data_IF_617512412601
#
_entry.id   IF_617512412601
#
_cell.length_a   1.000
_cell.length_b   1.000
_cell.length_c   1.000
_cell.angle_alpha   90.00
_cell.angle_beta   90.00
_cell.angle_gamma   90.00
#
_symmetry.space_group_name_H-M   'P 1'
#
loop_
_entity.id
_entity.type
_entity.pdbx_description
1 polymer ?
#
# COMPACT_ATOMS: atom_id res chain seq x y z
N UNK A 1 28.40 10.02 -20.09
CA UNK A 1 28.14 10.54 -18.87
C UNK A 1 26.54 10.97 -19.36
N UNK A 2 25.58 10.11 -18.17
CA UNK A 2 25.09 9.74 -18.43
C UNK A 2 23.24 10.86 -17.56
N UNK A 3 23.09 12.27 -18.63
CA UNK A 3 22.09 13.15 -17.85
C UNK A 3 21.10 12.46 -17.19
N UNK A 4 20.83 12.59 -15.49
CA UNK A 4 19.65 12.61 -15.19
C UNK A 4 17.99 12.90 -15.29
N UNK A 5 17.53 12.40 -16.26
CA UNK A 5 16.31 12.57 -16.57
C UNK A 5 15.18 12.64 -15.35
N UNK A 6 15.03 13.87 -15.22
CA UNK A 6 13.92 14.99 -14.10
C UNK A 6 12.36 14.19 -14.58
N UNK A 7 11.75 14.02 -13.72
CA UNK A 7 10.30 13.89 -14.11
C UNK A 7 9.36 14.49 -13.21
N UNK A 8 8.22 15.10 -13.73
CA UNK A 8 7.18 16.09 -12.85
C UNK A 8 6.60 15.32 -11.73
N UNK A 9 6.64 16.45 -10.65
CA UNK A 9 6.27 15.29 -9.16
C UNK A 9 4.75 15.44 -9.36
N UNK A 10 4.02 16.23 -10.30
CA UNK A 10 2.41 16.23 -10.22
C UNK A 10 1.96 15.50 -11.02
N UNK A 11 2.43 15.24 -12.31
CA UNK A 11 1.52 14.19 -13.13
C UNK A 11 2.66 13.14 -13.67
N UNK A 12 3.93 13.20 -13.26
CA UNK A 12 5.29 11.70 -14.00
C UNK A 12 5.40 12.24 -15.40
N UNK A 13 5.48 13.68 -15.74
CA UNK A 13 5.96 13.73 -17.54
C UNK A 13 7.58 13.91 -17.33
N UNK A 14 8.14 13.85 -18.37
CA UNK A 14 9.39 13.98 -17.83
C UNK A 14 9.90 15.42 -18.43
N UNK A 15 10.66 16.18 -18.04
CA UNK A 15 10.91 17.16 -17.78
C UNK A 15 12.68 17.16 -18.59
N UNK A 16 12.53 18.14 -19.73
CA UNK A 16 13.65 18.47 -20.58
C UNK A 16 14.18 19.66 -20.20
N UNK A 17 14.43 19.22 -18.61
CA UNK A 17 15.61 20.66 -18.27
C UNK A 17 14.69 21.83 -18.15
N UNK A 18 13.42 21.87 -18.23
CA UNK A 18 12.51 23.05 -17.65
C UNK A 18 12.01 23.02 -16.38
N UNK A 19 12.18 24.38 -15.75
CA UNK A 19 11.31 24.33 -14.48
C UNK A 19 9.44 24.57 -14.14
N UNK A 20 9.31 24.73 -15.87
CA UNK A 20 7.26 24.60 -15.72
C UNK A 20 6.95 23.43 -16.31
N UNK A 21 6.34 22.48 -15.77
CA UNK A 21 6.02 21.15 -16.50
C UNK A 21 4.52 21.60 -17.72
N UNK A 22 5.30 20.82 -19.38
CA UNK A 22 4.63 21.13 -20.26
C UNK A 22 2.81 20.65 -20.37
N UNK A 23 2.71 19.82 -19.82
CA UNK A 23 1.81 18.48 -19.37
C UNK A 23 0.62 19.43 -18.64
N UNK A 24 1.51 19.48 -17.39
CA UNK A 24 0.26 20.07 -16.65
C UNK A 24 0.32 21.16 -15.81
N UNK A 25 1.36 22.36 -16.37
CA UNK A 25 1.49 23.54 -15.46
C UNK A 25 2.03 23.84 -14.36
N UNK A 26 3.00 22.86 -14.34
CA UNK A 26 3.36 22.78 -12.76
C UNK A 26 4.55 23.18 -12.91
N UNK A 27 4.79 24.59 -11.47
CA UNK A 27 6.02 24.87 -11.77
C UNK A 27 6.99 24.99 -10.90
N UNK A 28 8.58 24.27 -11.04
CA UNK A 28 9.07 23.70 -9.96
C UNK A 28 9.84 24.77 -9.24
N UNK A 29 10.20 25.95 -9.57
CA UNK A 29 10.04 26.92 -8.79
C UNK A 29 9.72 27.66 -7.85
N UNK A 30 8.10 27.11 -7.90
CA UNK A 30 7.34 27.42 -6.74
C UNK A 30 7.69 26.72 -5.41
N UNK A 31 8.45 25.35 -6.04
CA UNK A 31 8.29 24.42 -4.84
C UNK A 31 9.59 24.75 -4.14
N UNK A 32 10.68 25.63 -5.16
CA UNK A 32 12.27 25.84 -4.25
C UNK A 32 11.46 26.94 -3.03
N UNK A 33 10.86 27.88 -3.67
CA UNK A 33 10.68 29.16 -3.15
C UNK A 33 9.49 28.70 -1.65
N UNK A 34 8.95 27.73 -2.06
CA UNK A 34 7.72 27.28 -0.75
C UNK A 34 8.71 26.93 0.36
N UNK A 35 9.87 25.63 -0.16
CA UNK A 35 10.18 25.06 0.88
C UNK A 35 11.65 26.17 1.38
N UNK A 36 12.35 27.02 1.11
CA UNK A 36 12.80 28.14 1.50
C UNK A 36 11.95 28.98 2.83
N UNK A 37 10.83 29.61 2.50
CA UNK A 37 9.70 30.47 3.04
C UNK A 37 9.05 29.60 4.49
N UNK A 38 8.70 28.20 4.20
CA UNK A 38 8.58 27.79 5.61
C UNK A 38 9.44 27.53 6.62
N UNK A 39 10.58 28.13 6.60
CA UNK A 39 12.11 28.09 7.80
C UNK A 39 11.86 29.49 8.26
N UNK A 40 11.21 30.40 7.87
CA UNK A 40 11.51 31.68 8.45
C UNK A 40 10.45 32.51 9.04
N UNK A 41 10.20 32.56 10.05
CA UNK A 41 8.94 33.66 10.45
C UNK A 41 7.48 33.51 10.67
N UNK A 42 7.38 32.91 12.25
CA UNK A 42 6.19 34.16 12.83
C UNK A 42 4.55 33.71 12.66
N UNK A 43 3.78 32.42 12.65
CA UNK A 43 2.75 32.01 12.63
C UNK A 43 2.53 31.21 13.83
N UNK A 44 2.05 31.61 14.90
CA UNK A 44 1.50 31.05 16.06
C UNK A 44 0.82 29.87 15.97
N UNK A 45 1.50 28.45 15.93
CA UNK A 45 -0.11 27.57 15.78
C UNK A 45 0.16 26.41 14.95
N UNK A 46 1.08 26.88 13.95
CA UNK A 46 1.53 25.18 13.28
C UNK A 46 3.24 24.95 13.45
N UNK A 47 3.15 24.23 15.12
CA UNK A 47 4.01 23.24 15.63
C UNK A 47 4.62 22.63 14.11
N UNK A 48 5.85 22.94 13.82
CA UNK A 48 6.28 21.88 12.55
C UNK A 48 6.01 20.48 12.78
N UNK A 49 5.03 20.09 11.74
CA UNK A 49 4.49 18.70 12.00
C UNK A 49 5.71 17.74 11.32
N UNK A 50 6.87 18.59 10.71
CA UNK A 50 8.43 17.64 10.25
C UNK A 50 9.07 17.55 11.12
N UNK A 51 9.13 18.28 12.29
CA UNK A 51 10.39 17.86 13.51
C UNK A 51 9.59 17.14 14.60
N UNK A 52 8.16 16.55 15.17
CA UNK A 52 7.41 16.36 15.70
C UNK A 52 7.26 14.93 15.36
N UNK A 53 6.89 14.40 14.57
CA UNK A 53 6.49 13.36 13.64
C UNK A 53 8.03 12.25 13.07
N UNK A 54 9.18 13.24 12.77
CA UNK A 54 10.56 12.37 12.79
C UNK A 54 11.70 11.74 13.84
N UNK A 55 11.35 11.99 14.71
CA UNK A 55 11.92 11.31 16.09
C UNK A 55 10.92 10.02 15.69
N UNK A 56 9.59 10.09 15.84
CA UNK A 56 8.56 8.58 15.87
C UNK A 56 8.90 7.99 15.18
N UNK A 57 9.46 8.60 13.36
CA UNK A 57 9.10 7.96 12.40
C UNK A 57 11.03 7.24 12.07
N UNK A 58 11.91 7.57 12.71
CA UNK A 58 13.29 7.39 12.74
C UNK A 58 13.11 5.68 13.65
N UNK A 59 12.40 5.98 14.88
CA UNK A 59 12.11 4.71 15.54
C UNK A 59 11.48 3.62 15.10
N UNK A 60 10.40 4.20 13.99
CA UNK A 60 9.17 3.19 13.80
C UNK A 60 9.87 2.17 12.18
N UNK A 61 10.79 3.20 11.45
CA UNK A 61 10.99 2.89 9.97
C UNK A 61 11.78 1.45 9.68
N UNK A 62 12.54 1.01 10.87
CA UNK A 62 13.40 -0.11 11.08
C UNK A 62 11.95 -1.11 10.53
N UNK A 63 11.32 -1.37 11.33
CA UNK A 63 10.18 -1.87 12.14
C UNK A 63 9.43 -2.16 10.49
N UNK A 64 8.84 -0.69 10.02
CA UNK A 64 7.62 -0.79 8.81
C UNK A 64 8.67 -1.11 7.95
N UNK A 65 10.37 -0.65 7.44
CA UNK A 65 10.73 -1.45 6.30
C UNK A 65 10.66 -2.87 6.21
N UNK A 66 11.34 -3.46 7.74
CA UNK A 66 11.41 -4.72 7.95
C UNK A 66 10.00 -5.43 7.43
N UNK A 67 9.11 -4.68 7.72
CA UNK A 67 7.74 -5.48 7.42
C UNK A 67 7.40 -5.60 6.10
N UNK A 68 7.59 -3.92 5.99
CA UNK A 68 7.17 -4.30 3.79
C UNK A 68 7.34 -4.99 2.87
N UNK A 69 9.12 -5.09 3.49
CA UNK A 69 10.13 -5.71 2.71
C UNK A 69 9.31 -7.21 2.72
N UNK A 70 9.45 -8.25 3.29
CA UNK A 70 9.04 -9.18 4.20
C UNK A 70 7.57 -9.60 3.62
N UNK A 71 6.84 -8.59 3.70
CA UNK A 71 5.14 -8.81 2.92
C UNK A 71 4.55 -9.56 2.69
N UNK A 72 5.52 -9.97 1.04
CA UNK A 72 5.33 -10.99 0.38
C UNK A 72 5.35 -11.87 0.35
N UNK A 73 6.41 -12.58 1.04
CA UNK A 73 6.49 -14.00 1.94
C UNK A 73 5.83 -14.51 2.46
N UNK A 74 5.58 -13.58 3.66
CA UNK A 74 4.21 -13.55 4.73
C UNK A 74 2.84 -14.03 3.72
N UNK A 75 2.66 -13.27 2.85
CA UNK A 75 1.83 -13.59 2.03
C UNK A 75 1.32 -14.73 0.79
N UNK A 76 2.89 -15.42 0.22
CA UNK A 76 2.70 -16.69 -0.07
C UNK A 76 2.58 -17.92 0.93
N UNK A 77 2.95 -17.60 2.12
CA UNK A 77 2.88 -18.38 2.96
C UNK A 77 1.13 -18.72 3.53
N UNK A 78 0.62 -17.48 3.22
CA UNK A 78 -0.96 -17.21 3.52
C UNK A 78 -1.33 -17.61 1.97
N UNK A 79 -1.13 -17.92 0.87
CA UNK A 79 -1.86 -18.72 -0.24
C UNK A 79 -1.68 -20.00 0.40
N UNK A 80 -0.45 -20.34 0.47
CA UNK A 80 -0.68 -22.01 1.04
C UNK A 80 -1.79 -22.41 1.90
N UNK A 81 -1.40 -22.24 3.32
CA UNK A 81 -2.45 -22.46 4.07
C UNK A 81 -3.79 -21.99 3.59
N UNK A 82 -4.45 -20.89 2.88
CA UNK A 82 -5.64 -21.13 2.48
C UNK A 82 -6.05 -22.29 0.96
N UNK A 83 -5.00 -22.32 0.05
CA UNK A 83 -5.23 -23.51 -0.25
C UNK A 83 -5.34 -25.20 0.14
N UNK A 84 -4.59 -25.39 1.07
CA UNK A 84 -4.69 -26.33 2.06
C UNK A 84 -5.80 -26.63 2.76
N UNK A 85 -5.94 -25.30 3.63
CA UNK A 85 -7.52 -25.17 4.28
C UNK A 85 -8.62 -25.28 3.30
N UNK A 86 -8.89 -24.61 2.05
CA UNK A 86 -9.79 -24.50 1.29
C UNK A 86 -10.56 -25.90 0.43
N UNK A 87 -8.97 -26.66 0.03
CA UNK A 87 -9.24 -28.54 0.03
C UNK A 87 -9.84 -29.31 1.04
N UNK A 88 -9.52 -28.67 1.89
CA UNK A 88 -10.04 -29.81 3.31
C UNK A 88 -11.24 -29.18 3.94
N UNK A 89 -11.68 -28.24 3.31
CA UNK A 89 -13.15 -27.65 3.82
C UNK A 89 -14.22 -28.16 2.92
N UNK A 90 -13.55 -28.39 1.69
CA UNK A 90 -14.30 -28.82 -0.04
C UNK A 90 -14.32 -30.48 0.22
N UNK A 91 -13.75 -31.07 1.10
CA UNK A 91 -13.78 -32.53 0.98
C UNK A 91 -14.44 -32.90 1.53
N UNK A 92 -14.37 -32.39 3.34
CA UNK A 92 -14.88 -32.32 4.38
C UNK A 92 -16.62 -31.82 4.35
N UNK A 93 -16.82 -30.68 3.41
CA UNK A 93 -18.10 -30.59 2.83
C UNK A 93 -19.05 -31.30 2.88
N UNK A 94 -18.31 -31.73 1.39
CA UNK A 94 -19.00 -32.97 0.60
C UNK A 94 -19.32 -34.34 1.49
N UNK A 95 -18.14 -34.85 2.14
CA UNK A 95 -18.49 -35.74 3.51
C UNK A 95 -19.87 -35.14 4.06
N UNK A 96 -19.26 -34.17 4.79
CA UNK A 96 -20.81 -33.83 5.72
C UNK A 96 -22.20 -33.61 5.21
N UNK A 97 -22.02 -33.20 3.84
CA UNK A 97 -23.66 -32.99 3.11
C UNK A 97 -23.90 -34.52 2.97
N UNK A 98 -23.30 -35.57 2.32
CA UNK A 98 -23.47 -36.83 2.14
C UNK A 98 -24.53 -37.41 3.69
N UNK A 99 -23.43 -37.37 4.54
CA UNK A 99 -23.76 -38.15 5.64
C UNK A 99 -24.59 -37.25 6.72
N UNK A 100 -25.15 -35.99 6.84
CA UNK A 100 -25.75 -35.42 7.76
C UNK A 100 -26.89 -34.38 7.53
N UNK A 101 -26.53 -34.04 5.80
CA UNK A 101 -27.32 -33.77 4.77
C UNK A 101 -27.59 -32.24 5.59
N UNK A 102 -27.98 -30.82 4.69
CA UNK A 102 -28.51 -29.97 5.02
C UNK A 102 -27.15 -28.70 4.57
N UNK A 103 -27.70 -27.66 5.85
CA UNK A 103 -26.96 -26.16 5.65
C UNK A 103 -25.50 -26.48 5.70
N UNK A 104 -25.14 -27.03 7.13
CA UNK A 104 -23.80 -26.91 7.30
C UNK A 104 -22.82 -27.65 6.29
N UNK A 105 -23.15 -28.47 5.77
CA UNK A 105 -22.30 -29.05 4.56
C UNK A 105 -22.34 -27.67 3.22
N UNK A 106 -23.23 -27.11 2.76
CA UNK A 106 -23.21 -26.48 2.10
C UNK A 106 -22.16 -24.82 2.56
N UNK A 107 -22.74 -24.87 3.45
CA UNK A 107 -21.29 -23.55 4.16
C UNK A 107 -20.19 -24.22 4.07
N UNK A 108 -19.61 -25.65 4.64
CA UNK A 108 -18.20 -25.84 4.83
C UNK A 108 -17.63 -25.64 2.96
N UNK A 109 -18.58 -25.55 2.39
CA UNK A 109 -18.55 -26.23 0.46
C UNK A 109 -17.79 -24.51 -0.03
N UNK A 110 -19.18 -23.69 0.95
CA UNK A 110 -18.88 -22.09 0.17
C UNK A 110 -18.04 -21.51 0.91
N UNK A 111 -17.24 -21.86 2.19
CA UNK A 111 -15.78 -21.75 2.47
C UNK A 111 -14.70 -21.96 2.27
N UNK A 112 -14.99 -23.24 1.29
CA UNK A 112 -13.95 -23.90 0.79
C UNK A 112 -13.30 -23.11 -0.59
N UNK A 113 -14.39 -23.23 -1.84
CA UNK A 113 -14.71 -22.31 -2.47
C UNK A 113 -13.61 -20.90 -2.15
N UNK A 114 -14.35 -20.00 -1.48
CA UNK A 114 -14.19 -18.62 -1.16
C UNK A 114 -12.72 -18.22 -1.01
N UNK A 115 -12.34 -19.58 0.34
CA UNK A 115 -10.72 -19.82 0.71
C UNK A 115 -9.88 -19.63 -0.55
N UNK A 116 -10.34 -20.66 -1.89
CA UNK A 116 -9.46 -20.83 -3.24
C UNK A 116 -9.74 -19.48 -3.76
N UNK A 117 -10.88 -19.32 -4.37
CA UNK A 117 -10.94 -17.79 -4.73
C UNK A 117 -9.65 -16.82 -4.17
N UNK A 118 -9.58 -16.57 -2.67
CA UNK A 118 -8.87 -15.36 -2.37
C UNK A 118 -7.34 -16.04 -2.22
N UNK A 119 -7.33 -17.10 -2.33
CA UNK A 119 -5.80 -17.76 -2.50
C UNK A 119 -5.18 -17.25 -4.13
N UNK A 120 -5.89 -17.47 -5.12
CA UNK A 120 -5.60 -17.02 -6.50
C UNK A 120 -5.66 -15.58 -6.44
N UNK A 121 -6.47 -14.77 -6.11
CA UNK A 121 -6.80 -13.48 -6.02
C UNK A 121 -5.12 -12.92 -5.27
N UNK A 122 -4.91 -13.28 -3.71
CA UNK A 122 -3.65 -13.04 -3.55
C UNK A 122 -2.62 -13.03 -4.15
N UNK A 123 -2.35 -14.63 -5.17
CA UNK A 123 -1.00 -14.67 -5.76
C UNK A 123 -1.03 -13.32 -6.76
N UNK A 124 -2.26 -12.77 -7.45
CA UNK A 124 -2.08 -12.13 -7.98
C UNK A 124 -1.70 -10.66 -8.24
N UNK A 125 -2.31 -10.45 -6.39
CA UNK A 125 -2.10 -9.06 -5.71
C UNK A 125 -0.30 -8.98 -5.42
N UNK A 126 -0.10 -10.22 -5.33
CA UNK A 126 1.30 -10.14 -4.79
C UNK A 126 2.16 -9.87 -6.22
N UNK A 127 2.13 -10.54 -7.34
CA UNK A 127 2.52 -10.74 -8.55
C UNK A 127 2.78 -9.01 -9.00
N UNK A 128 1.20 -8.18 -9.04
CA UNK A 128 0.96 -6.97 -9.72
C UNK A 128 1.55 -5.75 -8.80
N UNK A 129 1.72 -6.16 -7.40
CA UNK A 129 1.41 -5.03 -6.44
C UNK A 129 1.98 -4.99 -5.07
N UNK A 130 1.82 -6.29 -4.44
CA UNK A 130 3.25 -6.26 -3.38
C UNK A 130 4.49 -6.32 -3.76
N UNK A 131 5.00 -6.89 -4.93
CA UNK A 131 6.47 -7.05 -5.19
C UNK A 131 6.85 -5.47 -5.71
N UNK A 132 6.29 -5.15 -6.19
CA UNK A 132 6.46 -3.39 -6.74
C UNK A 132 6.67 -2.85 -5.39
N UNK A 133 5.84 -3.33 -4.69
CA UNK A 133 5.76 -2.34 -2.82
C UNK A 133 6.70 -2.63 -2.14
N UNK A 134 6.72 -3.55 -2.06
CA UNK A 134 8.16 -4.35 -1.17
C UNK A 134 9.17 -3.94 -1.98
N UNK A 135 9.59 -3.97 -3.08
CA UNK A 135 10.94 -3.05 -3.56
C UNK A 135 11.17 -1.44 -3.37
N UNK A 136 9.91 -1.05 -3.60
CA UNK A 136 9.75 0.72 -3.29
C UNK A 136 9.84 1.21 -2.02
N UNK A 137 9.60 0.20 -0.60
CA UNK A 137 9.77 0.41 0.83
C UNK A 137 10.88 -0.27 0.97
N UNK A 138 11.39 -1.36 0.61
CA UNK A 138 13.18 -1.40 0.86
C UNK A 138 14.23 -0.13 -0.18
N UNK A 139 13.62 0.05 -0.87
CA UNK A 139 14.44 1.53 -1.32
C UNK A 139 14.19 2.85 -0.55
N UNK A 140 13.47 2.57 0.47
CA UNK A 140 12.62 4.12 1.03
C UNK A 140 12.46 4.54 0.30
N UNK A 141 12.13 4.77 -0.97
CA UNK A 141 11.09 5.57 -1.55
C UNK A 141 9.99 6.49 -1.35
N UNK A 142 9.59 6.65 -0.09
CA UNK A 142 8.10 7.30 0.29
C UNK A 142 7.44 8.03 -0.67
N UNK A 143 7.98 9.22 -1.37
CA UNK A 143 7.55 9.67 -2.02
C UNK A 143 6.52 8.86 -3.21
N UNK A 144 7.51 7.87 -4.04
CA UNK A 144 6.27 7.14 -5.03
C UNK A 144 5.73 6.49 -4.35
N UNK A 145 5.55 5.70 -2.71
CA UNK A 145 4.41 5.35 -2.06
C UNK A 145 3.21 6.05 -1.69
N UNK A 146 3.46 7.27 -1.69
CA UNK A 146 2.48 8.15 -0.88
C UNK A 146 1.59 8.79 -2.26
N UNK A 147 2.46 9.00 -3.28
CA UNK A 147 1.91 9.85 -4.52
C UNK A 147 1.51 8.66 -5.18
N UNK A 148 1.95 7.09 -5.21
CA UNK A 148 0.98 6.16 -5.63
C UNK A 148 -0.63 6.09 -5.92
N UNK A 149 -1.35 7.07 -5.84
CA UNK A 149 -2.65 7.06 -5.36
C UNK A 149 -3.76 6.67 -6.95
N UNK A 150 -4.88 6.27 -5.93
CA UNK A 150 -6.09 5.96 -6.58
C UNK A 150 -6.93 7.34 -6.63
N UNK A 151 -7.65 8.02 -7.65
CA UNK A 151 -8.20 9.29 -7.57
C UNK A 151 -9.71 8.61 -7.36
N UNK A 152 -10.79 9.21 -6.44
CA UNK A 152 -12.07 8.19 -6.17
C UNK A 152 -13.21 10.01 -5.69
N UNK A 153 -13.22 10.44 -6.90
CA UNK A 153 -13.66 11.90 -7.18
C UNK A 153 -12.88 12.94 -6.63
N UNK A 154 -13.33 13.70 -5.10
CA UNK A 154 -11.79 14.61 -4.81
C UNK A 154 -11.26 13.44 -3.76
N UNK A 155 -11.23 12.44 -3.45
CA UNK A 155 -10.85 11.96 -2.40
C UNK A 155 -9.35 10.97 -3.35
N UNK A 156 -7.87 11.40 -2.56
CA UNK A 156 -6.89 10.42 -2.88
C UNK A 156 -6.34 9.18 -2.02
N UNK A 157 -6.62 8.52 -2.25
CA UNK A 157 -6.23 6.74 -1.39
C UNK A 157 -4.81 6.22 -2.48
N UNK A 158 -3.58 6.35 -1.28
CA UNK A 158 -2.52 5.48 -2.07
C UNK A 158 -3.50 4.07 -2.12
N UNK A 159 -2.72 3.40 -3.11
CA UNK A 159 -3.16 2.30 -4.14
C UNK A 159 -2.33 0.58 -2.78
N UNK A 160 -1.31 1.01 -2.30
CA UNK A 160 -0.99 0.42 -0.97
C UNK A 160 -1.68 -0.23 0.22
N UNK A 161 -3.07 0.89 0.23
CA UNK A 161 -3.94 1.04 1.17
C UNK A 161 -5.11 0.61 1.00
N UNK A 162 -5.31 0.79 -0.08
CA UNK A 162 -6.80 0.27 -0.83
C UNK A 162 -6.32 -1.36 -1.05
N UNK A 163 -5.03 -1.19 -1.39
CA UNK A 163 -5.26 -3.32 -1.80
C UNK A 163 -4.81 -4.12 -0.81
N UNK A 164 -4.36 -3.28 0.58
CA UNK A 164 -3.69 -3.51 1.99
C UNK A 164 -5.45 -4.09 2.39
N UNK A 165 -6.25 -3.35 2.36
CA UNK A 165 -7.88 -3.46 2.21
C UNK A 165 -8.42 -4.98 1.74
N UNK A 166 -8.19 -4.62 0.65
CA UNK A 166 -8.74 -5.93 -0.68
C UNK A 166 -8.39 -7.25 0.05
N UNK A 167 -6.92 -6.70 0.06
CA UNK A 167 -6.00 -8.19 0.90
C UNK A 167 -6.83 -8.85 2.12
N UNK A 168 -7.09 -7.86 3.11
CA UNK A 168 -7.29 -8.18 3.97
C UNK A 168 -9.06 -8.74 3.83
N UNK A 169 -9.99 -8.17 3.24
CA UNK A 169 -11.60 -8.96 3.10
C UNK A 169 -11.08 -10.33 2.47
N UNK A 170 -10.29 -10.75 1.50
CA UNK A 170 -9.97 -12.01 0.69
C UNK A 170 -9.54 -13.00 1.68
N UNK A 171 -8.41 -12.18 2.44
CA UNK A 171 -7.65 -13.43 3.31
C UNK A 171 -7.98 -13.37 4.84
N UNK A 172 -9.39 -13.09 4.90
CA UNK A 172 -10.28 -13.05 6.73
C UNK A 172 -9.24 -12.90 7.75
N UNK A 173 -8.64 -11.49 6.90
CA UNK A 173 -7.77 -11.08 8.20
C UNK A 173 -6.51 -10.94 8.68
N UNK A 174 -5.63 -11.70 7.91
CA UNK A 174 -4.59 -12.04 8.12
C UNK A 174 -3.47 -11.61 6.78
N UNK A 175 -3.78 -12.10 6.29
CA UNK A 175 -2.62 -11.89 4.81
C UNK A 175 -2.37 -10.31 4.44
N UNK A 176 -3.56 -9.16 4.61
CA UNK A 176 -3.53 -7.72 4.55
C UNK A 176 -2.93 -7.28 5.42
N UNK A 177 -2.83 -7.61 6.79
CA UNK A 177 -2.18 -6.36 7.74
C UNK A 177 -0.38 -6.58 7.80
N UNK A 178 0.41 -7.14 6.44
CA UNK A 178 1.23 -6.99 6.95
C UNK A 178 1.97 -6.33 5.83
N UNK A 179 0.72 -5.89 4.91
CA UNK A 179 1.04 -4.55 3.85
C UNK A 179 0.17 -3.43 4.56
N UNK A 180 -1.03 -3.57 4.98
CA UNK A 180 -1.77 -2.69 5.81
C UNK A 180 -0.73 -1.81 6.69
N UNK A 181 0.09 -2.46 7.96
CA UNK A 181 0.30 -1.60 9.06
C UNK A 181 1.78 -0.60 8.45
N UNK A 182 2.56 -1.24 6.95
CA UNK A 182 3.18 -0.55 7.03
C UNK A 182 2.72 0.54 5.78
N UNK A 183 1.58 0.35 5.19
CA UNK A 183 1.20 1.54 4.69
C UNK A 183 0.43 2.40 5.24
N UNK A 184 -0.36 2.31 6.58
CA UNK A 184 -0.78 3.18 7.44
C UNK A 184 0.39 3.82 8.30
N UNK A 185 1.70 3.25 8.61
CA UNK A 185 2.70 4.10 9.01
C UNK A 185 3.08 4.98 7.86
N UNK A 186 2.77 4.56 6.82
CA UNK A 186 3.74 5.62 5.82
C UNK A 186 2.97 7.12 5.59
N UNK A 187 1.20 6.35 5.50
CA UNK A 187 0.19 7.71 5.18
C UNK A 187 0.25 8.72 6.36
N UNK A 188 0.55 7.89 7.76
CA UNK A 188 0.03 9.29 9.08
C UNK A 188 1.14 9.68 9.72
N UNK A 189 2.82 8.63 9.64
CA UNK A 189 3.64 8.70 10.33
C UNK A 189 4.79 8.81 9.62
N UNK A 190 4.60 8.64 8.02
CA UNK A 190 5.95 8.78 7.23
C UNK A 190 6.19 9.91 6.75
N UNK A 191 7.51 10.16 6.67
CA UNK A 191 8.48 11.59 6.32
C UNK A 191 8.06 12.04 5.12
N UNK A 192 7.25 12.02 4.43
CA UNK A 192 6.75 12.33 3.07
C UNK A 192 5.25 12.80 3.34
N UNK A 193 4.98 13.80 2.89
CA UNK A 193 3.48 14.78 3.10
C UNK A 193 2.44 14.12 2.10
N UNK A 194 1.32 13.57 2.45
CA UNK A 194 0.18 12.96 1.84
C UNK A 194 -0.77 13.79 1.30
N UNK A 195 -1.50 14.22 0.21
CA UNK A 195 -2.32 15.40 -0.26
C UNK A 195 -3.50 14.23 -0.10
N UNK A 196 -4.52 14.14 0.86
CA UNK A 196 -5.73 13.72 0.67
C UNK A 196 -6.72 13.94 -0.35
N UNK A 197 -6.92 15.25 -0.69
CA UNK A 197 -7.29 15.38 -1.65
C UNK A 197 -6.92 16.50 -3.12
N UNK A 198 -7.64 16.31 -3.59
CA UNK A 198 -7.40 17.04 -5.11
C UNK A 198 -7.77 18.25 -5.08
#
# INVERSE_FOLDING_TARGET
MSTEQKFCPNCGAILEGKSICSQCGFDMESQADANTKINTADAPGMISYENTNKNVWNTIEKYVVFTGKWSWLVLIGNILVYLIAGIIALIGGIALNRNIGGNIGNAAIGSGIWMMIGAILSGLLIFFFVLPFSKKIAARDYNFLVNDVVVLGKLRLPKMLLLGIILEVFTQGWGGLFVLVPALCICFLGPAYMRWRV
#
